data_IF_396424238659
#
_entry.id   IF_396424238659
#
_cell.length_a   1.000
_cell.length_b   1.000
_cell.length_c   1.000
_cell.angle_alpha   90.00
_cell.angle_beta   90.00
_cell.angle_gamma   90.00
#
_symmetry.space_group_name_H-M   'P 1'
#
loop_
_entity.id
_entity.type
_entity.pdbx_description
1 polymer ?
#
# COMPACT_ATOMS: atom_id res chain seq x y z
N UNK A 1 -19.09 -70.77 -22.78
CA UNK A 1 -19.33 -69.43 -23.40
C UNK A 1 -19.24 -68.30 -22.19
N UNK A 2 -17.95 -67.85 -21.94
CA UNK A 2 -17.83 -66.85 -20.63
C UNK A 2 -17.97 -65.82 -21.64
N UNK A 3 -19.03 -64.33 -20.94
CA UNK A 3 -18.78 -63.18 -21.47
C UNK A 3 -18.45 -62.30 -20.55
N UNK A 4 -17.35 -61.65 -20.52
CA UNK A 4 -16.70 -60.83 -20.40
C UNK A 4 -16.85 -59.29 -20.17
N UNK A 5 -17.69 -58.64 -18.82
CA UNK A 5 -17.74 -57.81 -18.91
C UNK A 5 -16.58 -56.61 -18.50
N UNK A 6 -15.71 -56.18 -19.31
CA UNK A 6 -14.82 -54.96 -18.65
C UNK A 6 -15.88 -54.00 -18.34
N UNK A 7 -15.80 -53.51 -17.07
CA UNK A 7 -16.62 -52.44 -16.87
C UNK A 7 -15.12 -51.31 -17.22
N UNK A 8 -15.42 -50.03 -17.82
CA UNK A 8 -14.54 -49.05 -18.23
C UNK A 8 -15.15 -48.26 -16.67
N UNK A 9 -13.83 -48.11 -16.19
CA UNK A 9 -13.90 -46.88 -14.63
C UNK A 9 -13.88 -45.64 -15.28
N UNK A 10 -14.65 -45.05 -15.74
CA UNK A 10 -14.03 -43.29 -16.30
C UNK A 10 -14.12 -42.28 -14.57
N UNK A 11 -12.94 -42.51 -14.60
CA UNK A 11 -12.63 -41.64 -13.29
C UNK A 11 -13.34 -40.10 -14.06
N UNK A 12 -13.80 -39.85 -13.76
CA UNK A 12 -14.71 -38.03 -13.40
C UNK A 12 -13.59 -37.52 -12.54
N UNK A 13 -12.08 -36.93 -13.75
CA UNK A 13 -11.66 -35.91 -12.60
C UNK A 13 -12.28 -34.57 -12.86
N UNK A 14 -13.06 -34.32 -11.84
CA UNK A 14 -13.26 -33.06 -11.52
C UNK A 14 -12.33 -32.19 -11.31
N UNK A 15 -12.18 -30.96 -12.55
CA UNK A 15 -10.91 -30.27 -12.56
C UNK A 15 -11.16 -29.81 -11.05
N UNK A 16 -10.19 -29.41 -10.31
CA UNK A 16 -9.83 -28.99 -8.51
C UNK A 16 -9.78 -27.68 -9.54
N UNK A 17 -10.80 -27.20 -9.17
CA UNK A 17 -11.43 -25.32 -9.39
C UNK A 17 -9.86 -24.62 -8.66
N UNK A 18 -9.06 -23.80 -9.42
CA UNK A 18 -8.20 -23.21 -8.40
C UNK A 18 -8.59 -21.64 -7.67
N UNK A 19 -8.50 -22.36 -6.60
CA UNK A 19 -8.93 -21.62 -5.52
C UNK A 19 -8.76 -20.06 -5.72
N UNK A 20 -9.80 -19.37 -5.52
CA UNK A 20 -9.84 -17.63 -5.96
C UNK A 20 -9.18 -16.89 -4.95
N UNK A 21 -8.37 -16.19 -5.25
CA UNK A 21 -7.53 -15.34 -3.96
C UNK A 21 -8.62 -14.01 -4.19
N UNK A 22 -8.53 -13.58 -2.42
CA UNK A 22 -9.25 -12.53 -2.12
C UNK A 22 -8.41 -11.57 -1.88
N UNK A 23 -7.98 -10.31 -2.90
CA UNK A 23 -6.96 -8.97 -2.51
C UNK A 23 -7.54 -8.11 -2.22
N UNK A 24 -7.15 -7.28 -1.27
CA UNK A 24 -7.48 -6.05 -0.66
C UNK A 24 -6.05 -5.10 -0.46
N UNK A 25 -6.46 -3.72 -0.93
CA UNK A 25 -5.57 -2.23 -0.95
C UNK A 25 -6.73 -1.36 0.16
N UNK A 26 -5.72 -0.83 0.14
CA UNK A 26 -6.38 0.85 0.93
C UNK A 26 -6.95 1.72 -0.49
N UNK A 27 -8.67 1.97 -0.16
CA UNK A 27 -9.06 3.04 -0.84
C UNK A 27 -8.81 3.99 -1.08
N UNK A 28 -7.69 4.66 0.05
CA UNK A 28 -7.58 6.37 -0.10
C UNK A 28 -6.46 6.30 -0.06
N UNK A 29 -5.51 5.90 -0.86
CA UNK A 29 -4.15 5.52 -1.03
C UNK A 29 -4.10 6.24 -2.50
N UNK A 30 -4.75 7.26 -2.87
CA UNK A 30 -4.16 7.80 -4.24
C UNK A 30 -3.08 8.49 -4.13
N UNK A 31 -2.14 8.74 -5.67
CA UNK A 31 -2.58 7.83 -6.77
C UNK A 31 -2.61 6.65 -7.53
N UNK A 32 -1.69 6.05 -5.90
CA UNK A 32 -1.05 4.89 -6.32
C UNK A 32 -2.94 3.69 -5.77
N UNK A 33 -3.67 3.79 -5.04
CA UNK A 33 -4.79 2.93 -4.84
C UNK A 33 -6.22 4.20 -4.47
N UNK A 34 -7.33 4.00 -5.14
CA UNK A 34 -8.64 4.36 -5.13
C UNK A 34 -9.32 3.69 -5.75
N UNK A 35 -10.68 4.08 -5.53
CA UNK A 35 -12.05 3.56 -6.03
C UNK A 35 -12.02 5.03 -6.97
N UNK A 36 -12.43 4.55 -8.39
CA UNK A 36 -13.32 5.42 -9.37
C UNK A 36 -14.44 5.67 -9.11
N UNK A 37 -14.23 7.49 -8.96
CA UNK A 37 -15.85 7.80 -8.89
C UNK A 37 -16.93 7.79 -10.23
N UNK A 38 -16.55 7.13 -10.76
CA UNK A 38 -17.56 6.59 -12.25
C UNK A 38 -18.24 6.16 -12.51
N UNK A 39 -17.54 4.31 -11.91
CA UNK A 39 -17.82 3.08 -12.03
C UNK A 39 -17.28 2.31 -10.81
N UNK A 40 -17.19 2.20 -9.78
CA UNK A 40 -16.52 1.74 -8.38
C UNK A 40 -15.12 0.80 -9.03
N UNK A 41 -14.49 1.16 -9.82
CA UNK A 41 -13.72 0.09 -9.76
C UNK A 41 -12.40 0.50 -9.20
N UNK A 42 -11.75 -0.28 -8.41
CA UNK A 42 -10.14 0.06 -7.89
C UNK A 42 -9.64 0.23 -9.48
N UNK A 43 -8.50 1.68 -9.07
CA UNK A 43 -7.50 2.21 -9.92
C UNK A 43 -6.41 2.47 -8.86
N UNK A 44 -5.94 2.91 -9.97
CA UNK A 44 -4.10 3.42 -9.27
C UNK A 44 -2.82 2.70 -9.53
N UNK A 45 -1.85 3.03 -9.46
CA UNK A 45 -0.36 2.69 -9.99
C UNK A 45 0.01 1.27 -9.26
N UNK A 46 -0.20 1.41 -7.83
CA UNK A 46 -0.26 -0.32 -7.21
C UNK A 46 -1.23 -1.30 -7.55
N UNK A 47 -2.55 -0.43 -7.84
CA UNK A 47 -3.59 -1.91 -8.32
C UNK A 47 -3.06 -2.23 -9.88
N UNK A 48 -2.36 -1.41 -10.43
CA UNK A 48 -2.18 -1.96 -12.19
C UNK A 48 -0.92 -2.56 -11.74
N UNK A 49 0.29 -2.83 -10.59
CA UNK A 49 1.31 -3.47 -10.18
C UNK A 49 0.87 -4.55 -9.90
N UNK A 50 0.15 -4.73 -9.30
CA UNK A 50 -1.04 -5.85 -8.52
C UNK A 50 -1.61 -6.98 -8.70
N UNK A 51 -2.38 -6.44 -9.84
CA UNK A 51 -3.01 -7.17 -11.19
C UNK A 51 -2.09 -7.50 -12.10
N UNK A 52 -0.76 -7.11 -12.63
CA UNK A 52 -0.08 -7.56 -13.28
C UNK A 52 0.80 -8.65 -12.79
N UNK A 53 1.15 -8.84 -11.61
CA UNK A 53 1.57 -9.81 -11.39
C UNK A 53 0.96 -11.09 -10.84
N UNK A 54 -0.70 -10.66 -10.55
CA UNK A 54 -1.83 -11.64 -10.27
C UNK A 54 -2.24 -12.27 -11.51
N UNK A 55 -2.33 -11.32 -12.51
CA UNK A 55 -2.41 -12.57 -14.00
C UNK A 55 -1.23 -13.16 -14.28
N UNK A 56 -0.15 -12.49 -13.77
CA UNK A 56 1.11 -13.21 -14.63
C UNK A 56 1.04 -15.02 -13.51
N UNK A 57 0.58 -14.87 -12.36
CA UNK A 57 0.48 -16.24 -11.62
C UNK A 57 -0.50 -17.28 -12.40
N UNK A 58 -1.35 -16.62 -13.19
CA UNK A 58 -2.84 -17.72 -14.11
C UNK A 58 -3.70 -18.10 -12.38
N UNK A 59 -3.59 -17.22 -11.75
CA UNK A 59 -4.30 -17.71 -10.43
C UNK A 59 -5.61 -16.83 -10.61
N UNK A 60 -6.74 -17.24 -10.21
CA UNK A 60 -8.22 -16.54 -10.05
C UNK A 60 -7.97 -15.79 -9.11
N UNK A 61 -8.45 -14.34 -8.79
CA UNK A 61 -8.51 -13.15 -7.76
C UNK A 61 -9.85 -12.55 -8.18
N UNK A 62 -10.41 -12.17 -6.78
CA UNK A 62 -11.13 -10.85 -6.70
C UNK A 62 -10.45 -9.71 -6.33
N UNK A 63 -10.49 -8.69 -6.44
CA UNK A 63 -9.47 -7.44 -5.89
C UNK A 63 -10.48 -6.04 -5.30
N UNK A 64 -10.61 -5.77 -4.20
CA UNK A 64 -10.90 -4.73 -3.82
C UNK A 64 -10.54 -3.67 -2.91
N UNK A 65 -11.19 -2.64 -2.98
CA UNK A 65 -10.69 -1.76 -1.86
C UNK A 65 -11.18 -1.67 -0.49
N UNK A 66 -10.67 -0.92 0.46
CA UNK A 66 -11.51 -0.91 2.21
C UNK A 66 -10.59 0.30 2.83
N UNK A 67 -10.99 0.72 3.89
CA UNK A 67 -10.02 1.82 4.68
C UNK A 67 -8.97 0.54 5.13
N UNK A 68 -7.90 1.91 5.19
CA UNK A 68 -6.70 0.47 5.70
C UNK A 68 -6.91 -0.26 7.16
N UNK A 69 -7.25 0.72 7.83
CA UNK A 69 -8.00 -0.19 9.26
C UNK A 69 -8.32 -1.57 9.12
N UNK A 70 -9.51 -2.02 8.01
CA UNK A 70 -9.92 -2.74 7.53
C UNK A 70 -9.29 -3.97 6.50
N UNK A 71 -8.29 -2.92 5.95
CA UNK A 71 -7.28 -4.04 5.36
C UNK A 71 -6.71 -4.55 5.94
N UNK A 72 -6.00 -4.18 6.99
CA UNK A 72 -5.29 -5.21 8.31
C UNK A 72 -5.90 -6.36 8.68
N UNK A 73 -6.79 -5.69 9.55
CA UNK A 73 -7.68 -6.73 10.31
C UNK A 73 -8.54 -7.53 9.46
N UNK A 74 -8.95 -7.50 8.06
CA UNK A 74 -9.13 -9.05 7.60
C UNK A 74 -7.60 -9.81 7.11
N UNK A 75 -6.53 -9.10 6.95
CA UNK A 75 -5.66 -10.13 6.51
C UNK A 75 -5.37 -10.70 7.84
N UNK A 76 -5.21 -10.31 8.59
CA UNK A 76 -5.03 -10.63 10.20
C UNK A 76 -6.06 -11.86 10.82
N UNK A 77 -7.07 -11.54 10.35
CA UNK A 77 -8.17 -13.18 10.67
C UNK A 77 -8.34 -14.04 9.38
N UNK A 78 -7.41 -13.74 8.29
CA UNK A 78 -7.81 -14.61 7.38
C UNK A 78 -8.67 -14.37 6.78
N UNK A 79 -9.25 -13.48 6.63
CA UNK A 79 -11.12 -13.21 5.67
C UNK A 79 -10.16 -12.50 4.00
N UNK A 80 -9.24 -12.77 3.98
CA UNK A 80 -8.41 -11.98 2.82
C UNK A 80 -7.22 -12.95 2.33
N UNK A 81 -6.59 -13.16 1.33
CA UNK A 81 -5.70 -13.97 0.88
C UNK A 81 -4.25 -13.22 0.90
N UNK A 82 -4.55 -12.16 0.45
CA UNK A 82 -3.39 -11.01 0.34
C UNK A 82 -3.78 -9.78 0.98
N UNK A 83 -2.83 -8.89 0.83
CA UNK A 83 -3.18 -7.47 1.37
C UNK A 83 -2.17 -6.61 0.17
N UNK A 84 -2.08 -5.26 -0.04
CA UNK A 84 -0.96 -4.83 -0.32
C UNK A 84 -0.87 -3.45 0.40
N UNK A 85 -0.11 -2.62 -0.37
CA UNK A 85 0.42 -1.10 0.31
C UNK A 85 1.44 -1.28 1.90
N UNK A 86 1.56 -2.17 2.26
CA UNK A 86 2.40 -2.46 3.23
C UNK A 86 3.96 -1.70 3.24
N UNK A 87 4.06 -1.31 4.33
CA UNK A 87 5.41 -0.80 4.50
C UNK A 87 6.56 -2.32 4.82
N UNK A 88 7.60 -1.93 4.27
CA UNK A 88 8.35 -2.94 4.62
C UNK A 88 9.29 -2.62 6.27
N UNK A 89 8.51 -2.13 6.82
CA UNK A 89 8.80 -2.40 8.58
C UNK A 89 9.75 -3.82 9.19
N UNK A 90 10.59 -3.29 9.83
CA UNK A 90 11.14 -4.76 11.09
C UNK A 90 9.46 -5.49 11.87
N UNK A 91 8.96 -4.59 11.95
CA UNK A 91 7.40 -5.30 12.73
C UNK A 91 6.63 -6.12 11.90
N UNK A 92 6.29 -5.31 10.61
CA UNK A 92 5.41 -5.95 9.97
C UNK A 92 6.04 -7.19 8.80
N UNK A 93 7.48 -7.37 9.05
CA UNK A 93 8.34 -8.63 8.59
C UNK A 93 8.52 -9.48 9.29
N UNK A 94 7.85 -9.27 10.48
CA UNK A 94 7.60 -10.11 11.76
C UNK A 94 6.46 -10.74 11.93
N UNK A 95 5.27 -9.97 11.45
CA UNK A 95 4.08 -10.30 11.42
C UNK A 95 3.61 -11.21 10.36
N UNK A 96 3.95 -10.80 8.84
CA UNK A 96 3.26 -10.86 7.66
C UNK A 96 4.39 -12.06 6.65
N UNK A 97 4.10 -12.39 5.86
CA UNK A 97 4.67 -12.93 4.73
C UNK A 97 4.86 -11.35 3.72
N UNK A 98 6.10 -11.10 3.60
CA UNK A 98 6.01 -9.71 2.59
C UNK A 98 6.84 -9.83 1.42
N UNK A 99 6.05 -9.78 0.31
CA UNK A 99 7.17 -9.85 -0.57
C UNK A 99 6.93 -8.37 -1.68
N UNK A 100 7.70 -8.22 -2.38
CA UNK A 100 8.44 -6.94 -3.05
C UNK A 100 9.60 -6.88 -2.70
N UNK A 101 10.39 -5.38 -3.15
CA UNK A 101 8.85 -4.51 -3.37
C UNK A 101 8.67 -4.27 -4.51
N UNK A 102 6.99 -3.91 -4.71
CA UNK A 102 6.93 -3.41 -5.74
C UNK A 102 7.05 -2.37 -6.35
N UNK A 103 7.34 -1.12 -5.28
CA UNK A 103 7.87 -0.07 -5.47
C UNK A 103 8.34 0.72 -4.06
N UNK A 104 9.03 2.06 -4.25
CA UNK A 104 9.51 2.38 -3.21
C UNK A 104 9.06 4.03 -3.58
N UNK A 105 8.58 5.04 -2.47
CA UNK A 105 8.12 6.06 -2.30
C UNK A 105 9.04 6.79 -1.17
N UNK A 106 8.72 7.88 -1.23
CA UNK A 106 9.64 9.25 -0.53
C UNK A 106 8.47 9.29 0.71
N UNK A 107 8.88 9.12 2.42
CA UNK A 107 7.99 10.17 3.07
C UNK A 107 9.01 11.12 3.23
N UNK A 108 7.99 11.77 3.79
CA UNK A 108 8.34 13.51 3.49
C UNK A 108 7.79 13.94 4.97
N UNK A 109 8.56 15.47 5.83
CA UNK A 109 7.25 16.76 6.45
C UNK A 109 6.80 17.37 4.98
N UNK A 110 5.51 18.04 5.59
CA UNK A 110 4.61 19.05 5.18
C UNK A 110 4.56 19.95 5.68
N UNK A 111 5.03 21.42 5.52
CA UNK A 111 4.08 22.13 6.93
C UNK A 111 3.07 23.20 5.33
N UNK A 112 2.48 23.98 6.74
CA UNK A 112 1.82 25.17 5.79
C UNK A 112 3.42 26.03 5.29
N UNK A 113 2.86 26.94 4.37
CA UNK A 113 4.11 28.34 3.90
C UNK A 113 4.14 29.13 5.08
N UNK A 114 3.21 29.02 6.00
CA UNK A 114 3.13 30.15 7.31
C UNK A 114 4.29 29.72 8.09
N UNK A 115 4.60 28.16 8.55
CA UNK A 115 5.69 28.33 9.29
C UNK A 115 6.80 28.43 9.15
N UNK A 116 7.70 28.86 10.15
CA UNK A 116 8.94 29.39 10.08
C UNK A 116 9.97 28.74 9.67
N UNK A 117 9.55 27.05 10.19
CA UNK A 117 10.57 25.96 9.89
C UNK A 117 11.10 25.63 8.74
N UNK A 118 11.63 25.94 7.94
CA UNK A 118 12.08 25.94 6.63
C UNK A 118 12.73 24.46 5.96
N UNK A 119 13.33 23.43 6.98
CA UNK A 119 13.58 22.35 6.62
C UNK A 119 14.31 22.10 8.56
N UNK A 120 14.48 20.32 8.10
CA UNK A 120 14.77 20.08 9.35
C UNK A 120 16.23 18.97 9.27
N UNK A 121 16.84 18.45 10.43
CA UNK A 121 17.85 17.48 10.17
C UNK A 121 18.40 16.59 11.58
N UNK A 122 17.56 16.64 12.45
CA UNK A 122 17.23 15.73 13.26
C UNK A 122 15.59 15.78 13.66
N UNK A 123 15.16 15.23 14.29
CA UNK A 123 13.61 14.78 15.31
C UNK A 123 13.44 15.88 16.15
N UNK A 124 14.59 16.20 16.69
CA UNK A 124 14.66 17.14 17.90
C UNK A 124 14.08 18.85 17.20
N UNK A 125 14.26 19.01 15.57
CA UNK A 125 13.99 20.02 15.27
C UNK A 125 12.53 20.13 15.27
N UNK A 126 12.19 19.07 15.70
CA UNK A 126 10.31 18.95 15.21
C UNK A 126 9.50 19.08 16.55
N UNK A 127 10.45 18.79 17.78
CA UNK A 127 9.60 18.72 18.84
C UNK A 127 8.92 19.97 19.00
N UNK A 128 8.98 21.37 19.17
CA UNK A 128 8.09 22.64 19.12
C UNK A 128 6.64 22.62 18.58
N UNK A 129 6.65 21.26 17.76
CA UNK A 129 5.58 21.49 16.41
C UNK A 129 4.55 20.13 16.82
N UNK A 130 3.62 20.40 16.41
CA UNK A 130 2.05 19.12 16.83
C UNK A 130 2.21 18.72 14.94
N UNK A 131 2.83 17.02 15.41
CA UNK A 131 2.95 16.28 14.22
C UNK A 131 1.93 15.50 13.74
N UNK A 132 0.75 16.20 12.58
CA UNK A 132 -0.49 15.24 12.26
C UNK A 132 0.07 13.87 11.49
N UNK A 133 -0.08 12.71 11.75
CA UNK A 133 -0.10 11.04 10.91
C UNK A 133 -1.62 10.39 10.86
N UNK A 134 -1.57 9.99 9.17
CA UNK A 134 -2.82 8.81 9.59
C UNK A 134 -2.70 7.86 10.13
N UNK A 135 -3.51 7.09 11.30
CA UNK A 135 -4.05 6.46 12.13
C UNK A 135 -3.37 4.79 11.70
N UNK A 136 -2.76 4.60 12.53
CA UNK A 136 -2.29 3.08 11.53
C UNK A 136 -1.45 3.15 10.86
N UNK A 137 -0.62 3.89 10.75
CA UNK A 137 0.42 3.99 9.02
C UNK A 137 1.51 3.52 9.90
N UNK A 138 2.66 3.02 9.51
CA UNK A 138 3.97 3.03 9.65
C UNK A 138 5.17 3.78 8.90
N UNK A 139 5.58 4.47 9.88
CA UNK A 139 6.29 5.48 8.76
C UNK A 139 8.09 5.10 9.20
N UNK A 140 9.16 5.42 9.65
CA UNK A 140 10.11 4.93 9.94
C UNK A 140 10.41 5.27 11.30
N UNK A 141 11.12 3.59 11.56
CA UNK A 141 11.72 3.31 13.24
C UNK A 141 11.66 4.24 14.02
N UNK A 142 12.96 4.72 13.93
CA UNK A 142 13.53 6.16 14.69
C UNK A 142 12.35 7.38 14.96
N UNK A 143 11.21 7.36 13.90
CA UNK A 143 10.16 8.73 14.01
C UNK A 143 8.94 8.31 15.17
N UNK A 144 8.89 6.29 14.99
CA UNK A 144 7.35 6.37 15.32
C UNK A 144 8.03 6.10 16.67
N UNK A 145 8.89 5.61 17.48
CA UNK A 145 9.73 6.18 18.54
C UNK A 145 10.12 7.35 19.70
N UNK A 146 10.11 8.16 18.54
CA UNK A 146 10.82 9.29 18.97
C UNK A 146 9.59 10.01 19.66
N UNK A 147 9.82 10.93 20.84
CA UNK A 147 8.98 11.38 21.94
C UNK A 147 8.54 12.66 21.36
N UNK A 148 7.69 12.73 20.41
CA UNK A 148 7.10 14.16 19.66
C UNK A 148 5.85 13.79 20.14
N UNK A 149 5.72 15.43 19.79
CA UNK A 149 3.97 16.16 20.04
C UNK A 149 2.97 15.56 18.71
N UNK A 150 2.17 14.48 18.35
CA UNK A 150 1.60 13.93 17.50
C UNK A 150 0.18 13.68 17.82
N UNK A 151 -0.44 14.10 16.40
CA UNK A 151 -2.02 14.13 16.52
C UNK A 151 -2.58 12.47 15.28
N UNK A 152 -2.58 11.61 15.62
CA UNK A 152 -3.18 10.71 14.98
C UNK A 152 -5.10 10.48 14.87
N UNK A 153 -5.44 11.67 14.65
CA UNK A 153 -7.12 11.47 14.78
C UNK A 153 -7.34 11.65 13.14
N UNK A 154 -6.32 11.64 12.15
CA UNK A 154 -6.55 11.49 10.59
C UNK A 154 -6.71 9.79 10.66
N UNK A 155 -8.13 9.38 9.98
CA UNK A 155 -8.27 8.35 9.16
C UNK A 155 -7.71 8.42 7.83
N UNK A 156 -6.99 9.63 7.24
CA UNK A 156 -6.40 9.29 5.85
C UNK A 156 -6.10 10.50 5.48
N UNK A 157 -4.84 10.38 3.92
CA UNK A 157 -4.46 11.52 3.76
C UNK A 157 -5.25 12.69 3.66
N UNK A 158 -6.20 12.60 3.27
CA UNK A 158 -7.02 13.54 2.54
C UNK A 158 -7.24 14.18 3.72
N UNK A 159 -8.05 14.04 4.88
CA UNK A 159 -7.95 14.57 6.39
C UNK A 159 -6.61 15.10 6.62
N UNK A 160 -5.86 14.55 6.98
CA UNK A 160 -4.67 14.82 7.01
C UNK A 160 -4.19 16.57 6.61
N UNK A 161 -4.39 16.22 5.36
CA UNK A 161 -4.27 17.43 4.59
C UNK A 161 -4.80 18.85 5.27
N UNK A 162 -6.05 18.54 5.00
CA UNK A 162 -7.53 19.71 5.02
C UNK A 162 -6.79 20.00 6.94
N UNK A 163 -6.44 19.11 7.83
CA UNK A 163 -6.34 19.77 9.12
C UNK A 163 -5.19 20.46 9.06
N UNK A 164 -3.70 20.09 8.36
CA UNK A 164 -2.79 20.81 7.92
C UNK A 164 -3.13 22.41 7.47
N UNK A 165 -4.45 22.67 6.56
CA UNK A 165 -4.96 23.72 5.65
C UNK A 165 -5.48 24.38 7.00
N UNK A 166 -6.43 23.77 7.74
CA UNK A 166 -7.04 24.39 9.05
C UNK A 166 -6.54 24.86 10.11
N UNK A 167 -5.02 24.49 10.06
CA UNK A 167 -3.81 25.32 10.87
C UNK A 167 -3.77 24.49 12.40
N UNK A 168 -5.17 22.82 12.42
CA UNK A 168 -4.99 22.00 13.50
C UNK A 168 -3.60 21.62 13.92
N UNK A 169 -2.85 21.40 12.99
CA UNK A 169 -1.16 20.59 13.42
C UNK A 169 -0.64 21.16 12.17
N UNK A 170 0.86 21.59 12.89
CA UNK A 170 2.03 22.28 12.19
C UNK A 170 2.49 21.93 11.06
N UNK A 171 2.36 20.48 10.92
CA UNK A 171 3.41 19.47 10.40
C UNK A 171 2.90 18.50 9.78
N UNK A 172 2.90 17.68 8.56
CA UNK A 172 2.76 16.45 8.25
C UNK A 172 3.26 15.19 8.06
N UNK A 173 3.42 13.95 8.33
CA UNK A 173 3.93 13.15 7.31
C UNK A 173 3.38 12.21 6.69
N UNK A 174 3.99 11.97 5.47
CA UNK A 174 3.47 10.89 4.78
C UNK A 174 4.19 10.86 3.53
N UNK A 175 3.32 10.13 2.78
CA UNK A 175 3.91 9.87 1.17
C UNK A 175 4.17 10.61 0.59
N UNK A 176 5.26 11.60 -0.15
CA UNK A 176 5.46 12.52 -1.25
C UNK A 176 4.66 12.84 -2.16
N UNK A 177 3.96 12.19 -2.88
CA UNK A 177 3.13 11.89 -3.65
C UNK A 177 1.70 12.06 -3.48
N UNK A 178 1.08 11.04 -2.44
CA UNK A 178 -0.22 11.08 -1.80
C UNK A 178 -0.12 12.40 -1.28
N UNK A 179 0.75 13.08 -0.90
CA UNK A 179 0.28 14.63 -0.33
C UNK A 179 0.09 15.31 -1.15
N UNK A 180 0.87 15.41 -2.46
CA UNK A 180 0.73 16.42 -2.76
C UNK A 180 -0.79 16.03 -3.63
N UNK A 181 -0.70 15.14 -3.97
CA UNK A 181 -2.48 14.34 -4.72
C UNK A 181 -3.52 15.27 -3.61
N UNK A 182 -3.85 15.50 -2.99
CA UNK A 182 -4.85 15.22 -1.54
C UNK A 182 -4.23 17.37 -1.39
N UNK A 183 -3.51 18.03 -1.81
CA UNK A 183 -2.96 19.39 -2.05
C UNK A 183 -3.52 19.72 -3.29
N UNK A 184 -3.45 19.30 -4.34
CA UNK A 184 -3.37 19.76 -5.37
C UNK A 184 -5.59 19.48 -5.77
N UNK A 185 -5.97 18.20 -5.04
CA UNK A 185 -7.60 17.76 -5.11
C UNK A 185 -8.06 19.52 -4.34
N UNK A 186 -7.61 19.76 -3.48
CA UNK A 186 -7.94 21.25 -2.32
C UNK A 186 -7.90 21.95 -3.22
N UNK A 187 -7.03 22.10 -4.38
CA UNK A 187 -6.01 23.71 -4.50
C UNK A 187 -5.14 24.79 -3.63
N UNK A 188 -4.56 23.81 -2.84
CA UNK A 188 -3.75 24.54 -1.95
C UNK A 188 -2.74 24.63 -2.16
N UNK A 189 -1.73 24.52 -3.50
CA UNK A 189 -0.56 24.10 -3.79
C UNK A 189 0.14 25.20 -3.27
N UNK A 190 0.11 26.67 -3.40
CA UNK A 190 0.38 27.83 -2.37
C UNK A 190 0.49 27.93 -1.16
N UNK A 191 0.01 26.84 -0.58
CA UNK A 191 -0.39 27.17 1.32
C UNK A 191 0.45 26.10 1.83
N UNK A 192 0.95 25.69 1.06
CA UNK A 192 1.88 24.72 1.68
C UNK A 192 3.57 24.35 1.38
N UNK A 193 4.37 23.53 1.73
CA UNK A 193 5.34 23.18 1.03
C UNK A 193 5.89 22.02 1.46
N UNK A 194 6.84 21.11 1.34
CA UNK A 194 7.24 19.94 1.40
C UNK A 194 8.61 20.37 2.21
N UNK A 195 9.28 19.80 3.22
CA UNK A 195 10.49 20.12 3.78
C UNK A 195 11.81 19.30 2.57
N UNK A 196 12.45 20.05 2.64
CA UNK A 196 13.46 19.80 1.18
C UNK A 196 14.41 18.09 1.57
N UNK A 197 14.41 17.91 3.26
CA UNK A 197 14.99 16.90 3.56
C UNK A 197 14.06 15.62 3.83
N UNK A 198 14.06 14.53 2.72
CA UNK A 198 12.99 13.49 3.22
C UNK A 198 13.25 12.80 4.42
N UNK A 199 12.48 12.41 4.96
CA UNK A 199 12.80 11.80 5.84
C UNK A 199 13.25 10.11 5.98
N UNK A 200 12.61 9.42 4.61
CA UNK A 200 12.82 8.12 4.28
C UNK A 200 12.67 7.82 2.76
N UNK A 201 12.69 6.23 2.48
CA UNK A 201 12.83 6.00 1.51
C UNK A 201 11.84 4.80 1.35
N UNK A 202 10.31 4.60 1.36
CA UNK A 202 9.99 3.65 2.34
C UNK A 202 9.16 2.81 0.74
N UNK A 203 9.55 1.47 0.91
CA UNK A 203 9.37 0.75 0.13
C UNK A 203 7.76 0.18 0.63
N UNK A 204 7.14 -0.43 -0.59
CA UNK A 204 5.91 -0.77 -0.38
C UNK A 204 5.91 -2.45 -0.81
N UNK A 205 5.48 -3.12 -0.36
CA UNK A 205 4.95 -4.81 -0.45
C UNK A 205 3.48 -5.00 -0.77
N UNK A 206 3.23 -5.98 -0.71
CA UNK A 206 2.27 -6.89 -1.01
C UNK A 206 2.11 -7.99 0.44
N UNK A 207 1.45 -8.70 1.12
CA UNK A 207 1.66 -8.91 2.46
C UNK A 207 0.29 -10.41 2.36
N UNK A 208 0.95 -11.64 2.97
CA UNK A 208 0.60 -12.46 3.02
C UNK A 208 0.14 -13.24 4.65
N UNK A 209 -0.74 -14.14 5.03
CA UNK A 209 -0.79 -14.23 6.57
C UNK A 209 0.54 -14.71 6.88
N UNK A 210 0.81 -14.98 8.05
CA UNK A 210 2.27 -15.49 8.61
C UNK A 210 1.89 -16.86 8.50
N UNK A 211 3.32 -17.63 7.64
CA UNK A 211 3.33 -18.68 7.58
C UNK A 211 2.86 -18.75 5.99
N UNK A 212 1.90 -18.24 5.66
CA UNK A 212 1.49 -18.80 4.12
C UNK A 212 2.90 -18.64 2.76
N UNK A 213 3.40 -19.51 3.26
CA UNK A 213 4.77 -19.21 2.31
C UNK A 213 4.03 -19.66 0.64
N UNK A 214 3.24 -20.52 0.65
CA UNK A 214 3.09 -21.39 -0.78
C UNK A 214 2.46 -20.12 -1.79
N UNK A 215 1.41 -19.25 -1.26
CA UNK A 215 1.34 -17.88 -1.54
C UNK A 215 1.78 -16.36 -2.58
N UNK A 216 2.66 -16.68 -1.21
CA UNK A 216 3.86 -15.50 -1.00
C UNK A 216 4.93 -15.92 -2.31
N UNK A 217 5.21 -17.38 -2.39
CA UNK A 217 6.20 -17.98 -3.24
C UNK A 217 5.99 -17.74 -4.13
N UNK A 218 4.78 -17.82 -4.65
CA UNK A 218 4.25 -17.83 -6.48
C UNK A 218 3.88 -16.50 -6.47
N UNK A 219 3.39 -15.30 -5.83
CA UNK A 219 3.22 -14.03 -6.35
C UNK A 219 4.68 -13.88 -6.54
N UNK A 220 5.96 -14.03 -5.48
CA UNK A 220 7.41 -13.50 -5.72
C UNK A 220 8.08 -14.23 -7.02
N UNK A 221 7.50 -15.21 -7.63
CA UNK A 221 8.24 -15.67 -8.77
C UNK A 221 7.29 -15.10 -9.56
N UNK A 222 6.19 -14.64 -9.70
CA UNK A 222 5.66 -13.61 -10.51
C UNK A 222 5.67 -12.65 -10.86
N UNK A 223 6.09 -11.92 -9.78
CA UNK A 223 6.99 -10.56 -9.60
C UNK A 223 8.61 -10.54 -10.01
N UNK A 224 9.10 -11.84 -9.82
CA UNK A 224 10.50 -11.54 -9.96
C UNK A 224 10.28 -11.45 -11.95
N UNK A 225 8.91 -12.91 -12.63
CA UNK A 225 9.28 -12.56 -14.06
C UNK A 225 8.98 -11.09 -14.85
N UNK A 226 8.35 -10.68 -13.85
CA UNK A 226 7.61 -9.16 -14.27
C UNK A 226 8.81 -8.27 -14.34
N UNK A 227 10.20 -8.38 -13.30
CA UNK A 227 10.72 -7.80 -13.11
C UNK A 227 11.94 -7.31 -14.54
N UNK A 228 12.19 -9.23 -14.20
CA UNK A 228 13.57 -9.62 -15.40
C UNK A 228 12.84 -9.08 -17.07
N UNK A 229 11.79 -9.17 -17.54
CA UNK A 229 11.30 -8.99 -18.85
C UNK A 229 10.54 -7.40 -18.82
N UNK A 230 11.15 -6.16 -17.64
CA UNK A 230 10.75 -4.69 -17.79
C UNK A 230 9.44 -4.15 -17.44
N UNK A 231 8.43 -5.14 -17.79
CA UNK A 231 6.67 -4.98 -17.53
C UNK A 231 6.74 -4.42 -16.33
N UNK A 232 6.99 -4.36 -14.78
CA UNK A 232 7.35 -4.08 -14.02
C UNK A 232 7.80 -2.37 -14.53
N UNK A 233 9.09 -2.38 -14.91
CA UNK A 233 9.61 -0.91 -14.78
C UNK A 233 8.30 -0.33 -16.10
N UNK A 234 8.30 -0.51 -16.99
CA UNK A 234 6.91 0.33 -17.98
C UNK A 234 6.19 0.58 -17.44
N UNK A 235 5.35 -0.27 -16.27
CA UNK A 235 3.95 0.38 -15.38
C UNK A 235 4.57 1.50 -14.19
N UNK A 236 5.71 1.13 -13.78
CA UNK A 236 5.81 2.51 -12.96
C UNK A 236 6.21 3.72 -14.14
N UNK A 237 7.18 3.65 -15.20
CA UNK A 237 7.58 4.57 -15.93
C UNK A 237 6.02 5.55 -16.02
N UNK A 238 5.22 5.09 -16.70
CA UNK A 238 3.77 5.17 -17.12
C UNK A 238 2.84 6.18 -16.23
N UNK A 239 3.13 6.30 -15.00
CA UNK A 239 3.16 6.59 -13.45
C UNK A 239 3.58 7.88 -12.80
N UNK A 240 5.03 8.18 -13.66
CA UNK A 240 5.64 9.41 -13.07
C UNK A 240 6.28 10.18 -13.92
N UNK A 241 4.91 10.62 -14.70
CA UNK A 241 5.15 11.80 -15.92
C UNK A 241 3.86 12.82 -15.36
#
# INVERSE_FOLDING_TARGET
>A
MQKLWLAVLMLLATPLAAEEWRVVGDEQFAPYSFVSQDDDTPRGLDVELVRAVLDETGQPYTLRLYPWARVKQMLERGEVDMAFQFAGTPERQAQYELVGPLRSGSTVFMSSTRLVLKDWHSLDDLSPYVIGQVRGYAYEAAFDKADLRRDSSASNPRQLVSMLLAGRIDIIVGDREQLLYFVREQRADAEVRILPTPMVQMSRYVAFAKGDKHRAERFARALEKLRADGRLQALLQRWTH
#
